data_IF_261108700285
#
_entry.id   IF_261108700285
#
_cell.length_a   1.000
_cell.length_b   1.000
_cell.length_c   1.000
_cell.angle_alpha   90.00
_cell.angle_beta   90.00
_cell.angle_gamma   90.00
#
_symmetry.space_group_name_H-M   'P 1'
#
loop_
_entity.id
_entity.type
_entity.pdbx_description
1 polymer ?
#
# COMPACT_ATOMS: atom_id res chain seq x y z
N UNK A 1 -27.47 2.51 5.57
CA UNK A 1 -26.25 1.81 5.09
C UNK A 1 -26.16 1.81 3.48
N UNK A 2 -25.22 2.82 4.01
CA UNK A 2 -25.05 3.30 2.06
C UNK A 2 -23.79 2.50 1.81
N UNK A 3 -24.03 1.45 0.61
CA UNK A 3 -22.72 0.96 -0.25
C UNK A 3 -22.57 1.84 -1.02
N UNK A 4 -20.90 2.34 -0.77
CA UNK A 4 -20.19 3.09 -1.96
C UNK A 4 -19.55 2.12 -2.85
N UNK A 5 -20.23 1.44 -4.10
CA UNK A 5 -19.75 0.80 -5.13
C UNK A 5 -18.55 1.80 -5.74
N UNK A 6 -16.93 1.19 -4.75
CA UNK A 6 -15.79 1.87 -5.29
C UNK A 6 -15.68 0.66 -6.45
N UNK A 7 -15.64 1.22 -7.68
CA UNK A 7 -15.25 0.52 -9.02
C UNK A 7 -13.59 -0.08 -8.49
N UNK A 8 -13.42 -1.28 -9.50
CA UNK A 8 -12.38 -2.02 -8.96
C UNK A 8 -11.54 -1.09 -9.32
N UNK A 9 -11.25 -0.50 -10.60
CA UNK A 9 -10.41 0.89 -11.43
C UNK A 9 -9.75 1.42 -10.67
N UNK A 10 -10.67 2.55 -9.79
CA UNK A 10 -10.44 3.67 -9.07
C UNK A 10 -9.70 3.02 -7.47
N UNK A 11 -9.40 1.66 -7.02
CA UNK A 11 -9.35 1.10 -6.00
C UNK A 11 -7.32 0.35 -6.75
N UNK A 12 -7.40 0.14 -7.89
CA UNK A 12 -6.24 -0.11 -8.28
C UNK A 12 -5.51 1.02 -8.57
N UNK A 13 -5.89 2.38 -8.73
CA UNK A 13 -5.22 3.40 -8.85
C UNK A 13 -5.11 4.43 -7.88
N UNK A 14 -5.81 4.22 -6.97
CA UNK A 14 -5.69 4.14 -4.85
C UNK A 14 -4.46 3.65 -4.70
N UNK A 15 -4.55 2.22 -5.42
CA UNK A 15 -3.11 1.47 -4.75
C UNK A 15 -2.00 1.70 -5.68
N UNK A 16 -2.20 2.17 -6.89
CA UNK A 16 -0.80 2.79 -7.36
C UNK A 16 -0.21 3.99 -7.14
N UNK A 17 -1.31 5.02 -6.61
CA UNK A 17 -0.50 6.52 -6.39
C UNK A 17 0.02 6.16 -5.16
N UNK A 18 -0.42 5.48 -3.96
CA UNK A 18 0.01 4.98 -2.93
C UNK A 18 1.40 4.47 -3.10
N UNK A 19 1.53 3.44 -4.18
CA UNK A 19 3.03 2.88 -4.62
C UNK A 19 3.96 3.70 -4.84
N UNK A 20 3.49 4.11 -5.58
CA UNK A 20 4.12 5.85 -6.04
C UNK A 20 4.77 7.10 -5.01
N UNK A 21 4.06 7.16 -4.27
CA UNK A 21 4.07 8.10 -2.93
C UNK A 21 5.23 7.52 -2.26
N UNK A 22 5.08 6.31 -2.06
CA UNK A 22 5.79 5.38 -0.96
C UNK A 22 7.27 5.16 -1.40
N UNK A 23 7.23 4.67 -2.88
CA UNK A 23 8.51 4.77 -3.76
C UNK A 23 9.41 6.08 -3.98
N UNK A 24 8.74 7.13 -3.96
CA UNK A 24 9.04 8.20 -4.04
C UNK A 24 10.24 8.44 -2.09
N UNK A 25 9.03 8.40 -1.36
CA UNK A 25 9.42 8.47 0.45
C UNK A 25 10.70 7.56 0.57
N UNK A 26 10.79 6.01 0.02
CA UNK A 26 11.71 5.30 0.67
C UNK A 26 12.33 5.06 -0.63
N UNK A 27 12.78 6.01 -1.82
CA UNK A 27 13.57 5.61 -2.40
C UNK A 27 14.89 5.58 -2.18
N UNK A 28 15.26 6.27 -1.22
CA UNK A 28 16.73 6.86 -0.74
C UNK A 28 16.99 5.51 0.41
N UNK A 29 16.58 4.39 0.49
CA UNK A 29 16.68 3.55 1.58
C UNK A 29 16.66 1.97 0.76
N UNK A 30 15.56 1.82 0.13
CA UNK A 30 14.85 0.79 -0.36
C UNK A 30 14.94 0.85 -1.83
N UNK A 31 15.21 -0.46 -2.61
CA UNK A 31 14.83 -0.24 -4.23
C UNK A 31 13.55 -0.15 -3.98
N UNK A 32 13.20 0.59 -5.81
CA UNK A 32 11.96 0.27 -5.67
C UNK A 32 10.63 -1.45 -5.83
N UNK A 33 11.55 -2.69 -6.13
CA UNK A 33 10.97 -3.87 -6.63
C UNK A 33 11.01 -3.92 -4.96
N UNK A 34 11.22 -4.19 -3.97
CA UNK A 34 11.04 -4.32 -2.26
C UNK A 34 9.69 -3.53 -1.76
N UNK A 35 10.10 -2.27 -2.24
CA UNK A 35 8.72 -1.53 -2.10
C UNK A 35 7.14 -1.81 -2.48
N UNK A 36 7.50 -2.49 -4.41
CA UNK A 36 6.68 -3.03 -4.85
C UNK A 36 5.93 -4.42 -4.32
N UNK A 37 6.78 -5.09 -3.70
CA UNK A 37 6.69 -6.31 -3.00
C UNK A 37 5.74 -6.25 -1.94
N UNK A 38 6.43 -5.38 -1.02
CA UNK A 38 5.33 -4.96 0.08
C UNK A 38 4.28 -4.32 0.31
N UNK A 39 3.97 -3.55 -1.10
CA UNK A 39 2.35 -3.03 -1.14
C UNK A 39 1.68 -4.29 -1.78
N UNK A 40 2.20 -5.14 -2.78
CA UNK A 40 1.35 -6.26 -2.68
C UNK A 40 1.19 -7.10 -2.26
N UNK A 41 2.13 -7.42 -1.37
CA UNK A 41 1.22 -8.08 -0.36
C UNK A 41 0.39 -7.68 0.81
N UNK A 42 0.61 -6.31 1.24
CA UNK A 42 0.36 -5.69 2.11
C UNK A 42 -1.62 -5.74 1.35
N UNK A 43 -2.10 -5.52 -0.09
CA UNK A 43 -3.35 -5.74 -0.93
C UNK A 43 -3.66 -7.01 -0.88
N UNK A 44 -2.65 -7.91 -0.63
CA UNK A 44 -3.42 -9.35 -0.62
C UNK A 44 -3.83 -9.46 0.87
N UNK A 45 -3.27 -9.47 1.85
CA UNK A 45 -3.14 -9.45 2.79
C UNK A 45 -4.66 -8.78 3.28
N UNK A 46 -5.08 -7.77 2.78
CA UNK A 46 -6.24 -6.62 3.32
C UNK A 46 -7.19 -6.91 2.12
N UNK A 47 -7.12 -8.11 1.71
CA UNK A 47 -8.02 -8.71 0.43
C UNK A 47 -9.93 -8.64 0.71
N UNK A 48 -10.03 -9.12 1.93
CA UNK A 48 -11.35 -8.84 2.87
C UNK A 48 -11.41 -7.51 3.45
N UNK A 49 -11.24 -6.68 3.18
CA UNK A 49 -11.16 -5.46 3.17
C UNK A 49 -12.15 -4.66 2.65
N UNK A 50 -13.45 -3.97 3.42
CA UNK A 50 -14.31 -2.85 2.25
C UNK A 50 -13.26 -1.54 1.53
N UNK A 51 -13.29 -1.44 0.62
CA UNK A 51 -12.50 -0.53 -0.31
C UNK A 51 -12.47 0.94 0.38
N UNK A 52 -13.28 1.60 0.67
CA UNK A 52 -13.28 2.45 1.23
C UNK A 52 -11.79 2.97 2.25
N UNK A 53 -11.44 1.98 2.91
CA UNK A 53 -10.81 2.13 3.85
C UNK A 53 -9.13 1.54 3.57
N UNK A 54 -9.58 1.00 2.32
CA UNK A 54 -8.51 -0.03 2.10
C UNK A 54 -7.21 0.95 1.65
N UNK A 55 -6.73 1.86 0.59
CA UNK A 55 -5.96 2.37 0.18
C UNK A 55 -5.21 3.03 1.47
N UNK A 56 -5.98 3.98 2.75
CA UNK A 56 -5.05 4.29 3.91
C UNK A 56 -4.68 3.17 4.72
N UNK A 57 -5.25 1.85 4.52
CA UNK A 57 -4.88 0.52 5.43
C UNK A 57 -3.57 -0.24 4.86
N UNK A 58 -3.58 -0.03 3.35
CA UNK A 58 -2.20 -0.46 2.70
C UNK A 58 -1.28 0.50 3.07
N UNK A 59 -1.33 1.41 2.91
CA UNK A 59 -0.78 3.14 2.90
C UNK A 59 0.52 2.86 4.45
N UNK A 60 -0.66 2.27 5.49
CA UNK A 60 -0.33 2.15 7.20
C UNK A 60 0.69 1.02 7.26
N UNK A 61 0.10 -0.01 6.54
CA UNK A 61 0.69 -1.39 6.52
C UNK A 61 1.83 -1.63 5.66
N UNK A 62 1.94 -1.10 4.35
CA UNK A 62 3.22 -0.85 3.97
C UNK A 62 4.30 0.01 4.54
N UNK A 63 3.85 1.35 5.10
CA UNK A 63 4.93 1.99 5.62
C UNK A 63 5.14 1.41 6.67
N UNK A 64 4.63 0.45 7.86
CA UNK A 64 4.86 -0.33 8.70
C UNK A 64 5.78 -1.38 8.77
N UNK A 65 5.76 -2.08 7.59
CA UNK A 65 6.96 -2.93 7.02
C UNK A 65 7.81 -2.35 6.39
N UNK A 66 7.97 -1.69 5.81
CA UNK A 66 9.44 -0.58 4.93
C UNK A 66 9.94 0.03 6.13
N UNK A 67 9.14 0.63 7.07
CA UNK A 67 10.45 0.86 8.54
C UNK A 67 10.88 0.26 9.38
N UNK A 68 10.29 -1.67 9.11
CA UNK A 68 10.97 -2.56 10.03
C UNK A 68 11.65 -3.61 9.23
N UNK A 69 11.63 -3.01 7.62
CA UNK A 69 12.98 -3.40 6.66
C UNK A 69 13.98 -2.57 7.08
N UNK A 70 13.78 -1.14 7.43
CA UNK A 70 14.85 0.24 7.16
C UNK A 70 15.95 -0.46 8.05
N UNK A 71 15.15 -0.68 9.05
CA UNK A 71 16.19 -0.88 10.84
C UNK A 71 17.14 -1.37 10.55
N UNK A 72 17.92 -0.81 10.82
CA UNK A 72 19.82 -1.36 10.85
C UNK A 72 19.82 -2.50 11.76
N UNK A 73 20.27 -3.75 11.64
CA UNK A 73 20.61 -4.53 12.18
C UNK A 73 22.22 -4.64 13.34
#
# INVERSE_FOLDING_TARGET
MTRALTRPSDEDAAIDQAVVRLTAEFSHQLRPQVIGTVVRSCRRDLSGVPTTALPELVERLARARLQSEDRPA
#
